data_IF_737554887928
#
_entry.id   IF_737554887928
#
_cell.length_a   1.000
_cell.length_b   1.000
_cell.length_c   1.000
_cell.angle_alpha   90.00
_cell.angle_beta   90.00
_cell.angle_gamma   90.00
#
_symmetry.space_group_name_H-M   'P 1'
#
loop_
_entity.id
_entity.type
_entity.pdbx_description
1 polymer ?
#
# COMPACT_ATOMS: atom_id res chain seq x y z
N UNK A 1 2.26 -2.81 -3.71
CA UNK A 1 1.50 -2.65 -4.39
C UNK A 1 1.77 -4.12 -5.46
N UNK A 2 0.89 -5.09 -5.98
CA UNK A 2 1.51 -6.63 -7.02
C UNK A 2 2.22 -5.98 -7.94
N UNK A 3 2.39 -4.68 -8.97
CA UNK A 3 2.92 -4.36 -9.98
C UNK A 3 3.75 -4.03 -9.69
N UNK A 4 3.97 -2.86 -8.77
CA UNK A 4 5.30 -2.04 -8.56
C UNK A 4 6.16 -3.55 -7.65
N UNK A 5 5.24 -4.29 -6.97
CA UNK A 5 6.53 -5.30 -6.08
C UNK A 5 7.04 -6.04 -7.02
N UNK A 6 6.37 -6.68 -8.27
CA UNK A 6 6.85 -7.42 -9.76
C UNK A 6 8.55 -6.32 -9.97
N UNK A 7 7.97 -4.97 -10.42
CA UNK A 7 9.03 -4.08 -11.29
C UNK A 7 9.99 -3.81 -10.17
N UNK A 8 10.37 -3.75 -8.98
CA UNK A 8 11.24 -3.64 -8.13
C UNK A 8 12.44 -5.04 -8.02
N UNK A 9 11.20 -6.38 -7.85
CA UNK A 9 12.17 -7.38 -7.49
C UNK A 9 12.46 -8.11 -8.73
N UNK A 10 12.04 -7.28 -9.95
CA UNK A 10 12.73 -7.82 -11.56
C UNK A 10 12.50 -9.45 -11.84
N UNK A 11 13.80 -9.82 -12.40
CA UNK A 11 14.15 -11.33 -12.65
C UNK A 11 14.28 -12.16 -11.96
N UNK A 12 15.01 -11.47 -10.51
CA UNK A 12 15.36 -12.68 -9.32
C UNK A 12 13.77 -12.84 -8.17
N UNK A 13 13.28 -12.00 -8.24
CA UNK A 13 12.13 -11.89 -7.29
C UNK A 13 10.92 -12.64 -7.89
N UNK A 14 10.69 -12.26 -8.76
CA UNK A 14 9.46 -12.40 -9.63
C UNK A 14 8.76 -13.61 -9.35
N UNK A 15 9.97 -15.16 -9.73
CA UNK A 15 9.16 -15.74 -9.69
C UNK A 15 8.88 -16.45 -8.19
N UNK A 16 9.42 -16.48 -6.76
CA UNK A 16 9.04 -16.25 -5.73
C UNK A 16 7.54 -15.98 -5.56
N UNK A 17 7.63 -14.48 -5.97
CA UNK A 17 6.41 -14.15 -5.41
C UNK A 17 5.20 -14.71 -6.24
N UNK A 18 5.47 -15.01 -7.57
CA UNK A 18 4.74 -15.78 -8.48
C UNK A 18 3.81 -17.28 -7.91
N UNK A 19 5.24 -17.54 -6.82
CA UNK A 19 4.92 -18.77 -6.30
C UNK A 19 4.06 -18.53 -5.13
N UNK A 20 4.37 -17.66 -4.38
CA UNK A 20 2.99 -17.14 -3.25
C UNK A 20 1.76 -16.69 -3.65
N UNK A 21 1.47 -16.28 -4.82
CA UNK A 21 0.09 -15.61 -5.50
C UNK A 21 -0.07 -17.14 -5.96
N UNK A 22 0.17 -18.04 -6.50
CA UNK A 22 -0.96 -18.94 -6.94
C UNK A 22 -0.76 -20.22 -5.97
N UNK A 23 -0.11 -20.20 -5.02
CA UNK A 23 -0.71 -21.23 -3.57
C UNK A 23 -1.63 -20.01 -2.64
N UNK A 24 -1.93 -18.92 -3.23
CA UNK A 24 -3.41 -18.05 -2.14
C UNK A 24 -2.55 -17.47 -1.03
N UNK A 25 -1.02 -17.41 -1.07
CA UNK A 25 -0.07 -16.96 0.21
C UNK A 25 -0.39 -15.41 0.00
N UNK A 26 -0.53 -14.93 -1.02
CA UNK A 26 -0.42 -13.07 -1.08
C UNK A 26 -1.78 -13.32 -2.23
N UNK A 27 -2.99 -12.20 -1.91
CA UNK A 27 -3.84 -11.93 -2.60
C UNK A 27 -4.03 -11.11 -3.08
N UNK A 28 -4.23 -10.26 -4.63
CA UNK A 28 -4.46 -9.35 -4.74
C UNK A 28 -5.94 -9.07 -5.00
N UNK A 29 -6.37 -8.48 -3.46
CA UNK A 29 -7.72 -7.75 -3.03
C UNK A 29 -8.21 -6.24 -3.37
N UNK A 30 -7.82 -5.77 -4.16
CA UNK A 30 -7.81 -3.96 -4.81
C UNK A 30 -8.44 -3.53 -5.97
N UNK A 31 -9.54 -3.50 -5.99
CA UNK A 31 -10.36 -2.77 -7.02
C UNK A 31 -10.81 -1.18 -7.17
N UNK A 32 -9.43 -0.97 -8.22
CA UNK A 32 -9.07 0.25 -7.61
C UNK A 32 -10.28 1.16 -8.48
N UNK A 33 -10.83 0.94 -9.56
CA UNK A 33 -11.90 1.02 -10.11
C UNK A 33 -13.25 1.64 -8.97
N UNK A 34 -13.57 0.63 -8.05
CA UNK A 34 -14.33 0.84 -6.98
C UNK A 34 -14.03 2.11 -6.14
N UNK A 35 -12.68 2.26 -6.25
CA UNK A 35 -12.17 3.17 -5.13
C UNK A 35 -11.62 4.37 -5.57
N UNK A 36 -12.15 4.63 -6.75
CA UNK A 36 -10.91 5.90 -7.63
C UNK A 36 -10.89 6.95 -6.94
N UNK A 37 -12.36 7.45 -6.59
CA UNK A 37 -12.51 8.77 -5.92
C UNK A 37 -12.03 9.02 -4.61
N UNK A 38 -12.12 8.37 -3.75
CA UNK A 38 -11.14 8.63 -2.21
C UNK A 38 -9.35 8.28 -2.68
N UNK A 39 -9.47 7.38 -3.64
CA UNK A 39 -7.42 7.38 -4.08
C UNK A 39 -7.51 8.64 -4.31
N UNK A 40 -8.21 9.08 -5.81
CA UNK A 40 -7.66 10.49 -5.89
C UNK A 40 -7.26 11.87 -5.19
N UNK A 41 -8.75 11.57 -3.99
CA UNK A 41 -8.55 12.83 -2.99
C UNK A 41 -7.71 12.48 -2.10
N UNK A 42 -6.97 11.22 -1.65
CA UNK A 42 -5.78 11.25 -1.09
C UNK A 42 -4.47 11.73 -1.79
N UNK A 43 -4.11 11.25 -3.21
CA UNK A 43 -2.99 12.51 -3.81
C UNK A 43 -3.63 13.86 -3.78
N UNK A 44 -4.92 14.56 -3.97
CA UNK A 44 -4.43 15.49 -3.84
C UNK A 44 -4.38 16.28 -2.87
N UNK A 45 -4.81 15.38 -1.16
CA UNK A 45 -4.49 15.95 0.07
C UNK A 45 -2.99 16.02 0.05
N UNK A 46 -2.16 15.15 -0.12
CA UNK A 46 -0.66 15.11 0.10
C UNK A 46 -0.04 15.53 -1.11
N UNK A 47 -0.31 16.25 -2.01
CA UNK A 47 0.11 16.46 -3.27
C UNK A 47 1.46 17.85 -2.81
N UNK A 48 1.50 18.07 -1.79
CA UNK A 48 3.03 18.64 -1.02
C UNK A 48 4.17 17.56 -0.69
N UNK A 49 3.70 16.05 -0.76
CA UNK A 49 4.46 15.13 -0.57
C UNK A 49 5.03 14.04 -1.73
N UNK A 50 5.73 13.38 -1.56
CA UNK A 50 5.43 12.58 -3.02
C UNK A 50 4.80 11.31 -2.73
N UNK A 51 3.48 11.48 -2.53
CA UNK A 51 2.38 10.37 -2.39
C UNK A 51 1.85 9.74 -4.06
N UNK A 52 2.61 8.23 -4.48
CA UNK A 52 2.37 7.71 -5.23
C UNK A 52 1.09 7.40 -5.53
N UNK A 53 0.37 6.91 -6.85
CA UNK A 53 -0.29 5.86 -6.85
C UNK A 53 -1.22 4.92 -5.57
N UNK A 54 0.58 3.93 -6.07
CA UNK A 54 0.68 3.02 -5.31
C UNK A 54 0.38 3.13 -3.79
N UNK A 55 0.48 4.35 -3.04
CA UNK A 55 0.71 4.96 -1.82
C UNK A 55 -0.75 4.70 -1.33
N UNK A 56 -1.14 5.29 -2.18
CA UNK A 56 -3.12 6.13 -2.26
C UNK A 56 -3.58 5.09 -2.00
N UNK A 57 -3.39 4.00 -2.62
CA UNK A 57 -4.28 2.78 -2.96
C UNK A 57 -3.80 1.78 -0.92
N UNK A 58 -2.87 1.62 -1.23
CA UNK A 58 -2.45 0.80 0.73
C UNK A 58 -2.92 1.87 1.49
N UNK A 59 -3.36 3.43 0.97
CA UNK A 59 -4.23 3.92 2.64
C UNK A 59 -5.37 3.69 2.26
N UNK A 60 -5.90 3.86 1.26
CA UNK A 60 -7.17 3.42 1.27
C UNK A 60 -7.58 2.02 1.74
N UNK A 61 -6.79 0.85 0.75
CA UNK A 61 -7.10 -0.37 1.54
C UNK A 61 -6.97 -0.74 3.44
N UNK A 62 -5.97 0.29 3.94
CA UNK A 62 -6.26 0.26 5.39
C UNK A 62 -7.48 1.15 5.71
N UNK A 63 -8.24 1.83 4.99
CA UNK A 63 -9.51 2.61 5.68
C UNK A 63 -10.40 1.28 5.58
N UNK A 64 -10.65 0.50 4.23
CA UNK A 64 -11.59 -0.44 3.93
C UNK A 64 -11.42 -1.96 4.63
N UNK A 65 -10.55 -1.87 5.31
CA UNK A 65 -9.68 -3.74 6.15
C UNK A 65 -10.33 -3.46 7.77
N UNK A 66 -10.89 -4.51 8.31
CA UNK A 66 -11.01 -4.33 9.09
C UNK A 66 -9.66 -4.10 10.37
N UNK A 67 -8.79 -4.90 10.11
CA UNK A 67 -7.60 -4.61 10.96
C UNK A 67 -6.73 -4.78 9.96
N UNK A 68 -5.75 -4.03 9.26
CA UNK A 68 -4.88 -3.91 8.01
C UNK A 68 -3.56 -3.53 9.06
N UNK A 69 -2.39 -4.15 8.56
CA UNK A 69 -1.47 -3.37 9.14
C UNK A 69 -0.82 -3.60 7.66
N UNK A 70 0.11 -2.38 7.28
CA UNK A 70 0.79 -1.68 6.00
C UNK A 70 2.28 -2.17 6.39
N UNK A 71 3.14 -3.80 5.76
CA UNK A 71 4.43 -3.49 5.70
C UNK A 71 5.13 -3.15 4.65
N UNK A 72 5.89 -2.18 5.54
CA UNK A 72 6.58 -0.87 4.27
C UNK A 72 8.23 -0.58 4.80
N UNK A 73 8.83 -0.19 3.88
CA UNK A 73 10.24 0.86 3.81
C UNK A 73 10.32 2.03 3.88
N UNK A 74 8.81 2.54 3.22
CA UNK A 74 8.43 3.73 3.31
C UNK A 74 8.43 4.78 4.61
N UNK A 75 9.29 5.69 4.44
CA UNK A 75 8.94 6.64 5.84
C UNK A 75 7.68 7.43 5.75
N UNK A 76 7.17 7.10 4.52
CA UNK A 76 6.03 8.54 4.49
C UNK A 76 4.87 8.16 4.76
N UNK A 77 4.57 6.98 5.14
CA UNK A 77 3.53 6.70 5.92
C UNK A 77 3.73 7.04 7.46
N UNK A 78 4.24 7.48 8.12
CA UNK A 78 4.13 7.88 8.95
C UNK A 78 3.31 9.12 8.69
N UNK A 79 3.75 9.54 7.39
CA UNK A 79 2.93 11.30 7.58
C UNK A 79 1.61 10.95 6.95
N UNK A 80 1.34 9.75 6.44
CA UNK A 80 0.24 9.94 6.01
C UNK A 80 -0.94 9.28 7.27
N UNK A 81 -2.38 9.21 6.64
CA UNK A 81 -3.31 9.49 7.57
C UNK A 81 -4.70 8.76 6.72
N UNK A 82 -5.22 7.53 7.76
CA UNK A 82 -6.45 7.37 6.54
C UNK A 82 -7.80 7.50 8.19
N UNK A 83 -8.58 8.07 7.78
CA UNK A 83 -9.56 8.06 8.13
C UNK A 83 -9.56 9.99 8.19
N UNK A 84 -8.94 10.29 7.45
CA UNK A 84 -8.51 12.02 7.84
C UNK A 84 -7.51 12.23 8.53
N UNK A 85 -7.46 11.27 9.74
CA UNK A 85 -6.57 11.80 11.05
C UNK A 85 -5.92 10.87 11.66
N UNK A 86 -6.55 9.43 11.25
CA UNK A 86 -5.80 8.55 11.94
C UNK A 86 -4.46 7.48 11.68
N UNK A 87 -3.16 7.59 12.54
CA UNK A 87 -1.95 7.24 11.59
C UNK A 87 -2.90 5.48 11.35
N UNK A 88 -1.89 5.12 10.04
CA UNK A 88 -1.53 4.35 9.15
C UNK A 88 -0.82 3.24 9.55
N UNK A 89 -1.69 2.29 10.26
CA UNK A 89 -0.87 0.86 10.43
C UNK A 89 0.20 0.28 9.92
N UNK A 90 1.09 0.71 10.77
CA UNK A 90 2.54 0.14 9.81
C UNK A 90 3.35 -0.78 10.40
N UNK A 91 4.18 -1.72 10.27
CA UNK A 91 5.36 -2.72 10.41
C UNK A 91 6.41 -1.96 9.50
N UNK A 92 7.53 -1.24 10.16
CA UNK A 92 8.52 -1.13 9.59
C UNK A 92 9.83 -1.95 10.13
N UNK A 93 10.97 -2.03 9.08
CA UNK A 93 12.07 -3.04 9.71
C UNK A 93 12.83 -1.75 10.67
N UNK A 94 12.86 -0.48 11.09
CA UNK A 94 13.35 0.47 11.64
C UNK A 94 13.21 0.97 12.89
N UNK A 95 11.96 0.21 13.34
CA UNK A 95 11.53 0.46 14.74
C UNK A 95 9.78 0.73 14.38
N UNK A 96 9.14 0.46 15.32
CA UNK A 96 7.81 1.03 15.21
C UNK A 96 7.90 2.37 15.66
N UNK A 97 6.64 3.26 14.99
CA UNK A 97 7.14 5.33 14.90
C UNK A 97 6.76 5.48 16.22
#
# INVERSE_FOLDING_TARGET
>A
MLSETFHLLGTRGGPALSALLRRGSIVAGFDLAGDLEPVLRLMQKYVSLPMSLADACLVRMSETLPDPVILTTDVDFRIYRRHSRQIVPCATPFGIP
#
